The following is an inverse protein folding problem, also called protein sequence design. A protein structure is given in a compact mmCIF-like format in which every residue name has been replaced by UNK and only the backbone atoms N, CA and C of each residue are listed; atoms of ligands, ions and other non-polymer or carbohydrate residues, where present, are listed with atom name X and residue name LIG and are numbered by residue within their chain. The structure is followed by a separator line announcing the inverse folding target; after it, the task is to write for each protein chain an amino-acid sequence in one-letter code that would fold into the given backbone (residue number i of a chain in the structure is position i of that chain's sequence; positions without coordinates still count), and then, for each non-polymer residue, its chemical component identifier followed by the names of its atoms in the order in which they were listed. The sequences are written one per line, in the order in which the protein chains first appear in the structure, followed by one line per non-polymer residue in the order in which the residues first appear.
data_IF_811935758150
#
_entry.id   IF_811935758150
#
_cell.length_a   1.000
_cell.length_b   1.000
_cell.length_c   1.000
_cell.angle_alpha   90.00
_cell.angle_beta   90.00
_cell.angle_gamma   90.00
#
_symmetry.space_group_name_H-M   'P 1'
#
loop_
_entity.id
_entity.type
_entity.pdbx_description
1 polymer ?
#
# COMPACT_ATOMS: atom_id res chain seq x y z
N UNK A 1 2.92 -7.35 -21.88
CA UNK A 1 3.11 -8.26 -20.90
C UNK A 1 2.04 -8.87 -20.63
N UNK A 2 1.41 -9.94 -20.55
CA UNK A 2 0.22 -10.72 -19.79
C UNK A 2 -0.05 -10.48 -17.86
N UNK A 3 -1.17 -10.40 -17.51
CA UNK A 3 -0.96 -9.88 -16.25
C UNK A 3 -0.61 -10.66 -15.27
N UNK A 4 0.38 -10.65 -14.58
CA UNK A 4 0.92 -12.04 -13.49
C UNK A 4 0.10 -11.29 -11.94
N UNK A 5 -0.19 -12.14 -11.14
CA UNK A 5 0.21 -12.53 -9.79
C UNK A 5 0.64 -11.19 -8.77
N UNK A 6 2.06 -11.07 -9.22
CA UNK A 6 3.23 -10.36 -8.80
C UNK A 6 3.04 -9.07 -9.46
N UNK A 7 1.90 -8.74 -9.70
CA UNK A 7 1.54 -7.24 -10.86
C UNK A 7 2.75 -6.58 -10.96
N UNK A 8 2.95 -4.92 -10.70
CA UNK A 8 3.77 -3.97 -10.78
C UNK A 8 5.55 -5.27 -10.13
N UNK A 9 4.97 -5.64 -8.97
CA UNK A 9 6.48 -6.19 -8.79
C UNK A 9 7.54 -7.23 -9.08
N UNK A 10 6.36 -7.55 -10.62
CA UNK A 10 7.24 -8.49 -11.57
C UNK A 10 8.41 -7.69 -12.31
N UNK A 11 8.15 -7.06 -12.08
CA UNK A 11 9.27 -5.89 -13.14
C UNK A 11 10.03 -4.71 -12.77
N UNK A 12 10.34 -5.45 -11.63
CA UNK A 12 11.60 -5.41 -10.50
C UNK A 12 12.36 -6.51 -11.04
N UNK A 13 11.97 -7.61 -11.59
CA UNK A 13 12.68 -8.72 -12.12
C UNK A 13 13.01 -8.84 -13.38
N UNK A 14 11.97 -8.23 -13.89
CA UNK A 14 12.27 -8.40 -15.40
C UNK A 14 13.08 -6.80 -16.29
N UNK A 15 12.85 -5.48 -15.29
CA UNK A 15 12.76 -4.99 -16.31
C UNK A 15 13.24 -3.57 -15.13
N UNK A 16 14.12 -3.48 -14.40
CA UNK A 16 13.86 -2.85 -13.26
C UNK A 16 14.40 -0.88 -13.82
N UNK A 17 14.87 -0.77 -14.68
CA UNK A 17 15.18 0.34 -15.23
C UNK A 17 13.97 1.19 -15.16
N UNK A 18 12.74 0.50 -15.91
CA UNK A 18 11.58 1.07 -16.04
C UNK A 18 10.67 1.45 -14.86
N UNK A 19 10.98 0.63 -13.93
CA UNK A 19 10.51 1.22 -12.10
C UNK A 19 11.53 2.78 -11.80
N UNK A 20 12.81 2.05 -12.16
CA UNK A 20 13.65 3.48 -11.47
C UNK A 20 13.21 4.69 -12.72
N UNK A 21 13.16 4.77 -14.19
CA UNK A 21 12.22 5.57 -14.64
C UNK A 21 10.91 6.03 -14.17
N UNK A 22 10.22 5.52 -14.12
CA UNK A 22 8.84 5.57 -12.92
C UNK A 22 8.79 6.60 -12.28
N UNK A 23 9.76 6.55 -11.69
CA UNK A 23 9.91 7.04 -9.89
C UNK A 23 10.74 8.22 -10.35
N UNK A 24 11.36 8.37 -11.19
CA UNK A 24 12.28 9.79 -11.31
C UNK A 24 11.46 10.09 -12.39
N UNK A 25 10.01 10.06 -13.18
CA UNK A 25 8.79 11.18 -13.82
C UNK A 25 8.25 11.36 -12.60
N UNK A 26 7.45 10.47 -11.22
CA UNK A 26 6.77 11.19 -10.40
C UNK A 26 7.97 12.14 -9.75
N UNK A 27 9.04 12.28 -9.39
CA UNK A 27 9.83 13.06 -8.92
C UNK A 27 10.10 14.44 -9.74
N UNK A 28 10.03 14.46 -11.10
CA UNK A 28 10.06 15.20 -12.20
C UNK A 28 8.32 16.19 -11.92
N UNK A 29 7.30 15.34 -11.65
CA UNK A 29 6.17 15.72 -11.77
C UNK A 29 5.84 16.40 -10.32
N UNK A 30 6.74 16.32 -9.35
CA UNK A 30 6.52 17.17 -8.22
C UNK A 30 6.50 16.20 -7.40
N UNK A 31 6.45 14.80 -6.69
CA UNK A 31 6.61 13.64 -5.69
C UNK A 31 7.69 14.04 -4.90
N UNK A 32 7.14 13.92 -3.96
CA UNK A 32 8.17 14.25 -2.47
C UNK A 32 8.08 12.55 -2.01
N UNK A 33 7.56 11.83 -1.89
CA UNK A 33 7.82 10.91 -1.67
C UNK A 33 7.44 9.59 -2.87
N UNK A 34 8.17 8.74 -2.99
CA UNK A 34 8.29 7.56 -3.64
C UNK A 34 8.13 6.51 -2.98
N UNK A 35 7.40 5.71 -3.52
CA UNK A 35 6.83 4.29 -2.74
C UNK A 35 7.58 3.16 -3.59
N UNK A 36 8.68 2.29 -2.46
CA UNK A 36 8.89 0.96 -3.36
C UNK A 36 8.23 0.15 -3.93
N UNK A 37 8.61 -0.46 -5.55
CA UNK A 37 7.33 -0.81 -5.86
C UNK A 37 6.93 -2.71 -5.75
N UNK A 38 7.21 -3.05 -4.71
CA UNK A 38 7.02 -4.13 -3.75
C UNK A 38 5.65 -4.86 -3.24
N UNK A 39 4.81 -3.64 -3.31
CA UNK A 39 3.21 -4.42 -3.17
C UNK A 39 3.00 -5.83 -2.58
N UNK A 40 3.27 -5.81 -3.40
CA UNK A 40 2.56 -7.99 -3.47
C UNK A 40 3.71 -8.84 -3.59
N UNK A 41 4.80 -8.33 -2.92
CA UNK A 41 5.99 -9.04 -2.73
C UNK A 41 6.04 -9.51 -1.02
N UNK A 42 4.41 -10.02 -0.92
CA UNK A 42 4.27 -10.28 0.74
C UNK A 42 4.87 -12.10 0.76
N UNK A 43 5.60 -12.31 1.93
CA UNK A 43 5.32 -14.01 1.74
C UNK A 43 4.56 -15.03 1.40
N UNK A 44 3.73 -14.82 1.85
CA UNK A 44 1.91 -14.95 1.62
C UNK A 44 1.91 -15.67 0.01
N UNK A 45 2.22 -14.11 -0.88
CA UNK A 45 1.74 -14.05 -1.99
C UNK A 45 2.86 -14.57 -3.07
N UNK A 46 4.11 -14.70 -2.52
CA UNK A 46 4.90 -15.13 -3.25
C UNK A 46 5.17 -16.35 -2.98
N UNK A 47 4.68 -17.18 -2.04
CA UNK A 47 4.82 -18.39 -2.00
C UNK A 47 3.09 -19.42 -2.39
N UNK A 48 2.26 -18.19 -2.70
CA UNK A 48 1.10 -18.93 -3.64
C UNK A 48 1.22 -18.88 -5.18
N UNK A 49 1.88 -17.40 -5.70
CA UNK A 49 1.68 -16.77 -6.82
C UNK A 49 3.10 -16.86 -7.74
N UNK A 50 4.23 -17.62 -7.25
CA UNK A 50 5.23 -17.40 -7.79
C UNK A 50 6.36 -18.27 -6.69
N UNK A 51 7.59 -17.88 -6.07
CA UNK A 51 8.35 -18.47 -5.26
C UNK A 51 8.52 -17.19 -4.29
N UNK A 52 9.23 -18.09 -2.45
CA UNK A 52 9.19 -17.19 -1.77
C UNK A 52 11.17 -17.06 -1.87
N UNK A 53 11.59 -18.04 -2.84
CA UNK A 53 13.06 -17.58 -2.87
C UNK A 53 13.27 -16.42 -3.76
N UNK A 54 12.36 -15.41 -4.17
CA UNK A 54 12.44 -13.71 -4.83
C UNK A 54 12.27 -12.91 -3.82
N UNK A 55 11.96 -13.31 -2.65
CA UNK A 55 11.55 -12.41 -1.94
C UNK A 55 12.50 -10.83 -1.38
N UNK A 56 13.80 -11.94 -0.80
CA UNK A 56 15.40 -10.86 -0.70
C UNK A 56 15.46 -10.05 -2.06
N UNK A 57 15.37 -10.81 -3.52
CA UNK A 57 15.69 -10.28 -4.71
C UNK A 57 14.76 -9.03 -5.58
N UNK A 58 13.47 -9.23 -4.89
CA UNK A 58 12.21 -8.25 -5.23
C UNK A 58 12.52 -6.92 -4.40
N UNK A 59 12.45 -7.28 -2.99
CA UNK A 59 13.23 -6.13 -2.32
C UNK A 59 14.05 -5.14 -2.15
N UNK A 60 15.36 -5.93 -2.44
CA UNK A 60 16.80 -5.22 -2.65
C UNK A 60 16.14 -4.28 -4.12
N UNK A 61 15.97 -5.02 -5.22
CA UNK A 61 15.95 -4.43 -6.10
C UNK A 61 14.81 -3.04 -6.51
N UNK A 62 13.73 -3.42 -5.55
CA UNK A 62 13.12 -2.04 -5.12
C UNK A 62 13.59 -1.01 -4.70
N UNK A 63 14.74 -1.28 -3.43
CA UNK A 63 15.38 -0.24 -2.57
C UNK A 63 16.61 0.55 -4.14
N UNK A 64 17.02 -0.85 -4.76
CA UNK A 64 17.93 -0.17 -5.50
C UNK A 64 17.72 1.30 -6.60
N UNK A 65 16.58 0.44 -7.18
CA UNK A 65 16.07 1.04 -8.15
C UNK A 65 15.41 2.81 -7.41
N UNK A 66 14.70 2.74 -6.43
CA UNK A 66 14.36 3.78 -5.81
C UNK A 66 15.61 4.93 -5.30
N UNK A 67 16.11 3.92 -4.88
CA UNK A 67 17.46 5.24 -4.69
C UNK A 67 18.27 5.32 -5.44
N UNK A 68 18.56 4.82 -6.44
CA UNK A 68 18.72 5.61 -7.72
C UNK A 68 18.26 6.22 -8.21
N UNK A 69 16.59 6.66 -8.37
CA UNK A 69 15.85 7.65 -8.91
C UNK A 69 15.91 8.66 -7.99
N UNK A 70 16.16 8.84 -6.73
CA UNK A 70 16.67 9.77 -5.60
C UNK A 70 17.84 10.83 -6.45
N UNK A 71 18.48 9.53 -6.22
CA UNK A 71 20.40 9.97 -5.99
C UNK A 71 20.29 10.93 -8.17
N UNK A 72 20.07 10.56 -9.07
CA UNK A 72 19.75 11.40 -9.85
C UNK A 72 18.88 12.11 -10.19
N UNK A 73 17.70 12.41 -9.29
CA UNK A 73 16.99 13.73 -8.97
C UNK A 73 17.63 15.05 -8.79
N UNK A 74 18.63 14.93 -7.98
CA UNK A 74 19.56 15.71 -7.52
C UNK A 74 18.89 16.30 -6.36
N UNK A 75 17.45 15.88 -6.00
CA UNK A 75 16.75 16.69 -4.91
C UNK A 75 17.28 16.04 -3.59
N UNK A 76 17.32 16.89 -2.38
CA UNK A 76 17.81 16.27 -1.15
C UNK A 76 16.44 15.97 -0.73
N UNK A 77 15.09 16.46 -0.74
CA UNK A 77 13.85 16.61 0.14
C UNK A 77 13.17 15.01 -0.21
N UNK A 78 13.61 14.38 -1.22
CA UNK A 78 12.95 13.25 -1.85
C UNK A 78 13.01 12.41 -0.86
N UNK A 79 11.59 11.66 0.00
CA UNK A 79 11.74 10.68 0.95
C UNK A 79 11.48 8.99 -0.23
N UNK A 80 12.01 8.30 0.56
CA UNK A 80 11.87 7.10 -0.13
C UNK A 80 10.85 6.23 1.32
N UNK A 81 9.32 5.71 0.67
CA UNK A 81 8.39 4.92 1.53
C UNK A 81 8.78 3.49 1.40
N UNK A 82 8.55 2.65 2.10
CA UNK A 82 8.59 1.27 2.13
C UNK A 82 7.15 0.90 2.14
N UNK A 83 6.80 -0.07 1.31
CA UNK A 83 5.60 0.18 0.91
C UNK A 83 4.98 -2.04 1.59
N UNK A 84 3.75 -1.68 3.08
CA UNK A 84 3.73 -2.48 3.30
C UNK A 84 2.31 -2.54 3.36
N UNK A 85 2.13 -3.73 2.22
CA UNK A 85 0.29 -3.99 1.30
C UNK A 85 -0.05 -4.73 2.21
N UNK A 86 -1.41 -5.31 2.00
CA UNK A 86 -1.84 -7.11 2.90
C UNK A 86 -1.69 -7.55 2.72
N UNK A 87 -1.06 -8.86 3.73
CA UNK A 87 -0.23 -9.89 3.54
C UNK A 87 -0.48 -11.20 2.69
N UNK A 88 -2.08 -11.53 2.42
CA UNK A 88 -2.78 -12.39 1.93
C UNK A 88 -2.91 -11.97 0.39
N UNK A 89 -4.09 -11.19 0.52
CA UNK A 89 -4.62 -10.48 -0.86
C UNK A 89 -5.32 -8.70 -0.72
N UNK A 90 -5.40 -7.91 -1.49
CA UNK A 90 -5.92 -6.92 -1.54
C UNK A 90 -7.70 -7.00 -1.94
N UNK A 91 -8.30 -6.56 -1.01
CA UNK A 91 -9.88 -6.14 -1.10
C UNK A 91 -10.53 -7.30 -0.31
N UNK A 92 -9.77 -8.35 0.37
CA UNK A 92 -10.44 -9.31 1.04
C UNK A 92 -10.13 -9.62 2.36
N UNK A 93 -11.02 -9.14 3.00
CA UNK A 93 -10.65 -9.01 4.80
C UNK A 93 -10.70 -10.37 5.03
N UNK A 94 -11.98 -11.16 4.70
CA UNK A 94 -12.16 -12.58 5.09
C UNK A 94 -11.21 -13.57 5.17
N UNK A 95 -9.95 -13.00 4.17
CA UNK A 95 -8.39 -14.03 4.17
C UNK A 95 -7.50 -13.58 5.32
N UNK A 96 -7.58 -12.24 5.85
CA UNK A 96 -6.81 -11.61 6.72
C UNK A 96 -6.65 -12.52 8.12
N UNK A 97 -5.04 -12.94 8.40
CA UNK A 97 -4.55 -13.78 9.17
C UNK A 97 -5.03 -13.36 10.63
N UNK A 98 -4.82 -13.81 11.88
CA UNK A 98 -4.65 -13.70 13.30
C UNK A 98 -3.69 -12.24 13.11
N UNK A 99 -3.99 -11.71 14.45
CA UNK A 99 -3.00 -10.58 14.72
C UNK A 99 -1.44 -11.19 14.31
N UNK A 100 -0.92 -12.17 15.19
CA UNK A 100 0.09 -12.74 15.54
C UNK A 100 0.58 -13.38 14.33
N UNK A 101 -0.13 -13.92 13.38
CA UNK A 101 0.41 -14.04 11.83
C UNK A 101 0.84 -12.43 11.22
N UNK A 102 -0.48 -12.20 11.13
CA UNK A 102 0.29 -10.42 10.55
C UNK A 102 1.29 -9.99 10.75
N UNK A 103 1.48 -9.74 12.21
CA UNK A 103 2.73 -9.16 12.98
C UNK A 103 3.81 -9.87 12.42
N UNK A 104 3.63 -11.01 12.48
CA UNK A 104 5.22 -11.91 12.13
C UNK A 104 5.38 -11.93 10.53
N UNK A 105 4.42 -11.87 10.06
CA UNK A 105 4.97 -11.25 8.29
C UNK A 105 5.25 -10.30 8.00
N UNK A 106 4.80 -8.94 8.80
CA UNK A 106 4.82 -7.24 8.52
C UNK A 106 6.11 -7.00 9.18
N UNK A 107 7.14 -8.23 10.24
CA UNK A 107 8.00 -7.81 11.17
C UNK A 107 9.14 -8.16 9.77
N UNK A 108 9.16 -9.05 9.03
CA UNK A 108 9.80 -9.78 7.87
C UNK A 108 10.17 -8.74 6.93
N UNK A 109 8.59 -8.72 6.29
CA UNK A 109 8.94 -7.53 5.32
C UNK A 109 9.17 -6.26 5.61
N UNK A 110 9.21 -5.38 6.92
CA UNK A 110 9.82 -4.24 7.62
C UNK A 110 11.25 -4.69 7.26
N UNK A 111 12.08 -5.64 8.03
CA UNK A 111 13.20 -6.30 7.93
C UNK A 111 14.11 -5.94 6.54
N UNK A 112 13.47 -6.41 5.76
CA UNK A 112 13.87 -6.65 3.90
C UNK A 112 13.98 -4.81 3.40
N UNK A 113 13.13 -4.30 4.50
CA UNK A 113 12.90 -2.55 3.73
C UNK A 113 13.59 -1.50 4.80
N UNK A 114 14.40 -1.76 5.69
CA UNK A 114 14.38 -0.99 7.08
C UNK A 114 15.68 0.02 6.29
N UNK A 115 16.67 -0.79 6.36
CA UNK A 115 18.03 -0.19 5.74
C UNK A 115 17.95 0.73 4.25
N UNK A 116 16.67 1.17 3.39
CA UNK A 116 16.52 1.85 2.76
C UNK A 116 15.58 2.54 2.55
N UNK A 117 14.76 2.66 3.49
CA UNK A 117 13.62 4.01 3.26
C UNK A 117 13.77 5.07 4.55
N UNK A 118 12.97 6.06 4.37
CA UNK A 118 12.42 7.24 5.18
C UNK A 118 11.47 7.13 5.94
N UNK A 119 10.49 6.22 5.82
CA UNK A 119 9.68 6.20 6.07
C UNK A 119 8.26 5.03 5.59
N UNK A 120 8.16 4.17 6.30
CA UNK A 120 6.58 3.18 5.98
C UNK A 120 5.42 4.06 5.88
N UNK A 121 4.86 3.39 4.65
CA UNK A 121 3.18 3.43 4.20
C UNK A 121 2.45 1.98 4.63
N UNK A 122 1.50 1.99 5.41
CA UNK A 122 1.18 0.35 5.59
C UNK A 122 -0.31 1.11 4.75
N UNK A 123 -0.23 0.43 3.68
CA UNK A 123 -1.24 0.53 2.56
C UNK A 123 -2.44 -0.41 2.18
N UNK A 124 -3.63 0.30 1.80
CA UNK A 124 -4.62 -0.63 1.27
C UNK A 124 -5.38 -1.59 2.66
N UNK A 125 -5.22 -1.15 3.74
CA UNK A 125 -5.76 -1.93 4.88
C UNK A 125 -6.82 -2.65 5.04
N UNK A 126 -7.94 -3.37 5.04
CA UNK A 126 -9.25 -3.75 4.66
C UNK A 126 -9.65 -4.06 6.18
N UNK A 127 -8.75 -4.31 7.21
CA UNK A 127 -9.32 -5.00 8.89
C UNK A 127 -7.85 -3.54 9.84
N UNK A 128 -8.91 -3.70 11.30
CA UNK A 128 -8.09 -2.82 11.90
C UNK A 128 -7.23 -3.88 12.34
N UNK A 129 -7.23 -5.12 12.12
CA UNK A 129 -6.55 -6.10 12.91
C UNK A 129 -4.87 -6.01 12.14
N UNK A 130 -5.46 -5.83 10.94
CA UNK A 130 -4.38 -5.69 10.19
C UNK A 130 -3.40 -4.78 10.17
N UNK A 131 -4.18 -3.62 9.82
CA UNK A 131 -3.64 -2.14 9.80
C UNK A 131 -2.86 -1.94 11.98
N UNK A 132 -3.32 -2.57 12.82
CA UNK A 132 -2.24 -2.55 13.48
C UNK A 132 -1.28 -3.43 13.86
N UNK A 133 -1.38 -4.75 12.93
CA UNK A 133 -0.38 -5.26 13.05
C UNK A 133 0.88 -5.19 12.25
N UNK A 134 0.55 -3.96 10.95
CA UNK A 134 1.29 -3.73 10.08
C UNK A 134 2.19 -2.46 10.77
N UNK A 135 1.15 -1.36 11.49
CA UNK A 135 1.86 -0.41 11.94
C UNK A 135 3.07 -0.18 13.25
N UNK A 136 2.59 -1.27 13.95
CA UNK A 136 3.42 -1.78 15.16
C UNK A 136 4.55 -2.45 14.72
N UNK A 137 4.17 -2.98 13.87
CA UNK A 137 6.36 -3.96 12.95
C UNK A 137 6.69 -2.55 12.54
N UNK A 138 6.02 -1.68 11.71
CA UNK A 138 6.87 -0.70 11.12
C UNK A 138 7.48 0.52 12.35
N UNK A 139 6.96 0.53 13.09
CA UNK A 139 6.84 1.64 14.48
C UNK A 139 8.30 0.90 15.34
N UNK A 140 8.87 -0.27 15.31
CA UNK A 140 9.69 -1.42 15.87
C UNK A 140 11.11 -0.50 15.15
N UNK A 141 10.70 0.15 14.00
CA UNK A 141 12.28 0.31 13.51
C UNK A 141 12.31 2.33 13.92
N UNK A 142 11.64 2.67 14.67
CA UNK A 142 11.33 4.79 14.72
C UNK A 142 11.36 5.01 13.64
N UNK A 143 11.33 4.83 12.39
CA UNK A 143 10.48 5.52 11.31
C UNK A 143 9.20 5.79 11.43
N UNK A 144 8.84 7.07 10.99
CA UNK A 144 7.75 7.84 10.61
C UNK A 144 6.48 7.01 10.22
N UNK A 145 5.29 6.24 10.21
CA UNK A 145 4.74 5.08 9.66
C UNK A 145 3.73 6.09 9.33
N UNK A 146 2.93 5.74 8.00
CA UNK A 146 1.35 6.41 7.93
C UNK A 146 0.97 4.70 7.24
N UNK A 147 -0.58 5.08 7.79
CA UNK A 147 -1.92 4.30 7.95
C UNK A 147 -2.67 4.35 6.24
N UNK A 148 -3.02 4.04 5.76
CA UNK A 148 -3.92 3.70 4.58
C UNK A 148 -5.10 2.67 4.94
N UNK A 149 -6.08 2.98 4.95
CA UNK A 149 -7.44 2.19 4.39
C UNK A 149 -7.80 2.34 3.04
N UNK A 150 -8.73 0.90 3.14
CA UNK A 150 -9.29 0.65 1.74
C UNK A 150 -11.08 0.86 2.31
N UNK A 151 -11.47 1.47 1.77
CA UNK A 151 -13.50 1.79 2.49
C UNK A 151 -14.22 0.41 1.60
N UNK A 152 -15.10 0.05 2.01
CA UNK A 152 -16.23 -0.19 1.27
C UNK A 152 -16.69 0.29 0.35
N UNK A 153 -17.27 -0.01 -0.60
CA UNK A 153 -17.45 0.50 -2.19
C UNK A 153 -19.08 1.34 -1.87
N UNK A 154 -20.04 0.41 -1.15
CA UNK A 154 -21.31 1.13 -0.98
C UNK A 154 -21.71 1.69 0.36
N UNK A 155 -20.78 1.58 1.45
CA UNK A 155 -20.76 2.52 2.61
C UNK A 155 -19.12 3.21 3.22
N UNK A 156 -19.15 4.24 2.47
CA UNK A 156 -17.97 5.15 2.42
C UNK A 156 -17.68 5.11 3.99
N UNK A 157 -18.06 4.87 5.00
CA UNK A 157 -17.59 5.10 6.50
C UNK A 157 -17.49 3.89 7.05
N UNK A 158 -16.83 2.66 6.33
CA UNK A 158 -16.86 1.50 6.59
C UNK A 158 -15.33 0.58 6.18
N UNK A 159 -14.51 0.04 6.90
CA UNK A 159 -13.87 -0.59 5.83
C UNK A 159 -14.36 -1.96 5.54
N UNK A 160 -14.05 -2.25 4.15
CA UNK A 160 -13.82 -3.51 3.38
C UNK A 160 -14.53 -5.00 4.27
N UNK A 161 -13.80 -4.60 5.60
CA UNK A 161 -14.67 -5.98 6.67
C UNK A 161 -15.81 -5.40 7.38
N UNK A 162 -16.35 -4.16 7.06
CA UNK A 162 -17.27 -4.01 7.75
C UNK A 162 -17.14 -3.28 8.96
N UNK A 163 -15.92 -3.10 9.43
CA UNK A 163 -15.31 -2.45 11.04
C UNK A 163 -15.57 -0.81 10.15
N UNK A 164 -15.89 0.11 11.42
CA UNK A 164 -16.01 1.56 11.33
C UNK A 164 -14.63 1.83 11.26
N UNK A 165 -14.74 3.32 10.06
CA UNK A 165 -13.61 3.96 9.87
C UNK A 165 -13.61 5.03 11.32
N UNK A 166 -14.48 5.13 12.12
CA UNK A 166 -14.00 6.09 13.18
C UNK A 166 -13.49 4.90 13.98
N UNK A 167 -13.43 4.02 14.51
CA UNK A 167 -13.21 2.93 15.28
C UNK A 167 -11.92 2.37 14.54
N UNK A 168 -11.70 2.37 13.46
CA UNK A 168 -10.19 2.29 13.00
C UNK A 168 -9.14 3.67 13.16
N UNK A 169 -9.89 5.06 13.07
CA UNK A 169 -9.18 5.76 13.54
C UNK A 169 -8.83 5.63 15.26
N UNK A 170 -9.31 5.24 15.84
CA UNK A 170 -9.74 6.00 17.21
C UNK A 170 -8.08 4.40 17.46
N UNK A 171 -8.20 3.27 17.32
CA UNK A 171 -7.48 2.43 16.88
C UNK A 171 -6.06 2.51 16.81
N UNK A 172 -5.77 3.77 15.64
CA UNK A 172 -4.60 3.77 15.82
C UNK A 172 -3.79 4.90 16.57
N UNK A 173 -4.81 5.82 16.96
CA UNK A 173 -4.40 6.60 18.44
C UNK A 173 -3.12 6.34 18.89
N UNK A 174 -2.63 5.30 19.36
CA UNK A 174 -2.28 5.07 20.42
C UNK A 174 -1.01 4.68 19.71
N UNK A 175 -0.86 4.26 18.65
CA UNK A 175 0.46 3.45 17.40
C UNK A 175 1.37 4.81 17.51
N UNK A 176 1.08 6.19 17.45
CA UNK A 176 1.72 7.40 16.79
C UNK A 176 1.59 6.91 15.32
N UNK A 177 0.98 7.03 14.56
CA UNK A 177 1.25 7.06 13.30
C UNK A 177 0.79 8.60 12.37
N UNK A 178 1.86 8.84 11.63
CA UNK A 178 2.24 10.08 11.24
C UNK A 178 1.25 10.49 10.49
N UNK A 179 0.18 9.99 9.73
CA UNK A 179 -0.76 10.23 8.86
C UNK A 179 -1.65 8.84 8.80
N UNK A 180 -3.22 9.40 8.50
CA UNK A 180 -4.05 8.72 8.17
C UNK A 180 -4.81 8.87 6.84
N UNK A 181 -4.56 7.79 5.98
CA UNK A 181 -5.30 8.05 4.73
C UNK A 181 -5.98 7.11 4.12
N UNK A 182 -6.65 7.19 3.50
CA UNK A 182 -7.60 6.36 2.67
C UNK A 182 -6.96 6.01 0.97
N UNK A 183 -7.04 5.02 0.84
CA UNK A 183 -6.70 4.39 -0.76
C UNK A 183 -7.32 3.49 -1.28
N UNK A 184 -7.19 3.48 -2.54
CA UNK A 184 -8.06 1.98 -3.22
C UNK A 184 -9.30 1.76 -3.28
N UNK A 185 -9.96 3.20 -3.23
CA UNK A 185 -11.39 3.24 -2.66
C UNK A 185 -12.30 4.34 -4.07
N UNK A 186 -13.11 4.21 -4.15
CA UNK A 186 -13.85 4.91 -5.11
C UNK A 186 -13.74 6.57 -4.99
N UNK A 187 -13.87 7.05 -5.93
CA UNK A 187 -13.39 9.21 -5.89
C UNK A 187 -14.61 9.32 -4.52
N UNK A 188 -15.99 9.12 -4.87
CA UNK A 188 -17.31 9.13 -4.43
C UNK A 188 -16.67 8.42 -2.90
N UNK A 189 -16.55 7.54 -2.66
CA UNK A 189 -16.24 6.82 -1.00
C UNK A 189 -15.50 7.94 -0.18
N UNK A 190 -14.07 8.31 -1.13
CA UNK A 190 -12.93 8.78 -0.73
C UNK A 190 -13.97 10.89 -0.40
N UNK A 191 -14.08 10.79 -0.85
CA UNK A 191 -15.06 12.48 -0.94
C UNK A 191 -15.92 12.44 0.43
N UNK A 192 -16.65 11.35 0.50
CA UNK A 192 -17.49 10.87 1.85
C UNK A 192 -16.87 11.07 3.15
N UNK A 193 -15.31 10.16 3.19
CA UNK A 193 -14.78 9.84 4.17
C UNK A 193 -13.32 11.02 4.60
N UNK A 194 -13.48 11.86 3.48
CA UNK A 194 -11.56 12.82 3.72
C UNK A 194 -12.33 13.84 4.81
N UNK A 195 -13.76 14.41 4.85
CA UNK A 195 -13.94 15.18 5.43
C UNK A 195 -14.02 15.19 7.27
N UNK A 196 -14.42 13.29 7.46
CA UNK A 196 -14.55 12.99 8.72
C UNK A 196 -13.38 12.75 9.19
N UNK A 197 -12.51 12.10 8.36
CA UNK A 197 -10.89 12.59 8.87
C UNK A 197 -10.01 13.31 9.28
N UNK A 198 -10.80 14.95 8.36
CA UNK A 198 -9.56 15.97 8.65
C UNK A 198 -10.48 16.51 9.64
N UNK A 199 -11.19 16.01 10.36
CA UNK A 199 -11.92 16.65 11.88
C UNK A 199 -11.15 15.64 12.90
N UNK A 200 -10.83 14.39 12.47
CA UNK A 200 -10.22 13.87 13.52
C UNK A 200 -8.98 13.40 13.44
N UNK A 201 -8.02 13.75 12.24
CA UNK A 201 -6.58 13.46 12.53
C UNK A 201 -5.93 14.35 11.78
N UNK A 202 -5.25 14.93 12.35
CA UNK A 202 -4.25 16.51 11.72
C UNK A 202 -3.43 15.92 10.43
N UNK A 203 -3.00 14.73 9.79
CA UNK A 203 -2.47 14.65 8.88
C UNK A 203 -3.19 13.90 7.88
N UNK A 204 -4.20 14.02 7.09
CA UNK A 204 -4.96 13.47 6.23
C UNK A 204 -4.56 13.06 4.74
N UNK A 205 -4.67 11.75 3.79
CA UNK A 205 -3.88 11.93 2.65
C UNK A 205 -5.50 10.83 2.08
N UNK A 206 -5.02 11.02 0.25
CA UNK A 206 -6.00 9.93 -0.05
C UNK A 206 -5.09 9.88 -1.20
N UNK A 207 -5.97 8.29 -1.74
CA UNK A 207 -5.76 8.22 -3.36
C UNK A 207 -6.93 6.90 -3.85
N UNK A 208 -7.41 7.94 -4.99
CA UNK A 208 -8.92 7.00 -5.33
C UNK A 208 -8.47 5.66 -6.48
N UNK A 209 -9.28 4.75 -6.33
CA UNK A 209 -9.42 3.72 -7.96
C UNK A 209 -9.78 4.88 -9.20
N UNK A 210 -9.46 4.29 -9.99
CA UNK A 210 -9.80 5.01 -11.41
C UNK A 210 -10.52 3.91 -11.81
N UNK A 211 -11.38 3.51 -11.21
CA UNK A 211 -12.53 2.65 -11.81
C UNK A 211 -13.85 2.54 -10.69
N UNK A 212 -14.84 2.05 -10.74
CA UNK A 212 -16.08 2.52 -9.97
C UNK A 212 -16.41 1.47 -8.91
N UNK A 213 -15.84 0.18 -9.13
CA UNK A 213 -16.49 -0.86 -8.46
C UNK A 213 -15.08 -1.85 -8.49
N UNK A 214 -14.50 -2.40 -6.87
CA UNK A 214 -13.63 -3.38 -7.12
C UNK A 214 -14.76 -5.42 -7.74
N UNK A 215 -15.94 -5.07 -7.74
CA UNK A 215 -16.74 -6.58 -8.14
C UNK A 215 -16.22 -7.01 -9.42
N UNK A 216 -15.86 -6.48 -10.66
CA UNK A 216 -15.04 -7.40 -11.15
C UNK A 216 -13.63 -7.84 -10.69
N UNK A 217 -12.92 -7.67 -9.87
CA UNK A 217 -11.59 -8.42 -9.44
C UNK A 217 -12.02 -9.86 -7.99
N UNK A 218 -13.58 -9.25 -7.64
CA UNK A 218 -14.04 -9.90 -6.44
C UNK A 218 -14.80 -11.33 -7.38
N UNK A 219 -14.96 -10.92 -8.45
CA UNK A 219 -15.42 -12.36 -9.33
C UNK A 219 -14.30 -13.04 -10.13
N UNK A 220 -13.27 -12.73 -9.61
CA UNK A 220 -12.10 -13.59 -10.40
C UNK A 220 -11.43 -12.85 -11.39
N UNK A 221 -11.72 -11.80 -12.01
CA UNK A 221 -11.47 -10.84 -13.10
C UNK A 221 -10.21 -10.12 -13.03
N UNK A 222 -9.63 -9.98 -13.78
CA UNK A 222 -8.52 -9.07 -14.02
C UNK A 222 -8.58 -7.31 -14.11
N UNK A 223 -7.46 -6.44 -13.45
CA UNK A 223 -7.64 -5.22 -13.79
C UNK A 223 -8.56 -4.63 -14.77
N UNK A 224 -8.40 -5.25 -16.18
CA UNK A 224 -8.35 -5.16 -17.63
C UNK A 224 -10.18 -5.20 -17.31
N UNK A 225 -10.84 -6.46 -16.70
CA UNK A 225 -11.94 -6.79 -16.72
C UNK A 225 -12.82 -5.40 -16.08
N UNK A 226 -11.91 -4.22 -15.29
CA UNK A 226 -12.86 -3.02 -14.93
C UNK A 226 -13.20 -2.29 -15.78
N UNK A 227 -13.95 -1.42 -16.84
CA UNK A 227 -14.23 -0.81 -16.86
C UNK A 227 -13.85 0.77 -16.81
N UNK A 228 -12.92 1.13 -17.33
CA UNK A 228 -12.44 2.25 -17.60
C UNK A 228 -12.69 3.24 -18.26
N UNK A 229 -13.84 2.75 -19.29
CA UNK A 229 -14.42 4.00 -20.30
C UNK A 229 -15.96 4.41 -19.22
N UNK A 230 -15.83 4.66 -18.40
CA UNK A 230 -17.04 5.18 -17.58
C UNK A 230 -16.34 6.06 -16.44
N UNK A 231 -15.17 6.10 -16.09
CA UNK A 231 -14.22 7.43 -15.85
C UNK A 231 -13.92 8.39 -16.17
N UNK A 232 -14.52 8.72 -17.31
CA UNK A 232 -14.37 10.05 -18.14
C UNK A 232 -15.66 11.27 -17.16
N UNK A 233 -15.52 11.73 -16.29
CA UNK A 233 -15.56 13.25 -16.24
C UNK A 233 -15.24 14.40 -17.48
#
# INVERSE_FOLDING_TARGET
QKPTPLWSARVLLDNPELVQELHSDFIKAGAQVISLNNYTATPFRLRRDASIDLFDEIHQSAKTVAKAAKINSGKENIKIAGSLGPVVASYKPELVPSYSECLHEYKKLVKAQEDGVDLFICETMSTIREAKASVFAANETGLPTCISFTLDDHNPLMLRSGESLLDAVKEMEPLNVESIMINCSMPETINHAVPLLVNLFPRVGAYANGFQSIDGLKAGGTVESLDRKSTRL
#
